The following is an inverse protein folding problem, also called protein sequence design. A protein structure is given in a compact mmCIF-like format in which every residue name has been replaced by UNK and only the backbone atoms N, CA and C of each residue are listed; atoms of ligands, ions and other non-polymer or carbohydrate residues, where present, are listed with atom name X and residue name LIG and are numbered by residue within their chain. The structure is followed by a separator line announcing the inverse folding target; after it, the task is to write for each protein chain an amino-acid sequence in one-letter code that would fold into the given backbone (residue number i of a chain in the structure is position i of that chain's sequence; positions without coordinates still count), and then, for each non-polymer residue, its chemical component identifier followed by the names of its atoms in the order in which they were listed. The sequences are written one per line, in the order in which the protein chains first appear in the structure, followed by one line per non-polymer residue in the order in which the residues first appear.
data_IF_582046285506
#
_entry.id   IF_582046285506
#
_cell.length_a   1.000
_cell.length_b   1.000
_cell.length_c   1.000
_cell.angle_alpha   90.00
_cell.angle_beta   90.00
_cell.angle_gamma   90.00
#
_symmetry.space_group_name_H-M   'P 1'
#
loop_
_entity.id
_entity.type
_entity.pdbx_description
1 polymer ?
#
# COMPACT_ATOMS: atom_id res chain seq x y z
N UNK A 1 -1.92 27.57 10.29
CA UNK A 1 -2.08 28.96 10.63
C UNK A 1 -1.55 29.19 8.98
N UNK A 2 -0.28 28.49 8.12
CA UNK A 2 0.11 28.55 7.37
C UNK A 2 -0.90 28.53 5.99
N UNK A 3 -2.08 27.11 6.11
CA UNK A 3 -3.08 26.96 5.10
C UNK A 3 -3.90 27.88 5.16
N UNK A 4 -4.40 28.52 6.11
CA UNK A 4 -5.22 30.38 6.32
C UNK A 4 -4.61 31.15 5.61
N UNK A 5 -3.70 31.66 5.90
CA UNK A 5 -2.49 32.59 5.06
C UNK A 5 -2.55 31.96 3.65
N UNK A 6 -2.47 31.14 3.02
CA UNK A 6 -2.29 30.49 1.56
C UNK A 6 -4.22 30.87 1.10
N UNK A 7 -5.04 30.37 1.65
CA UNK A 7 -6.22 30.73 1.44
C UNK A 7 -6.85 31.94 0.98
N UNK A 8 -6.34 32.57 1.95
CA UNK A 8 -6.32 34.14 2.01
C UNK A 8 -6.34 34.92 0.78
N UNK A 9 -4.88 34.30 0.56
CA UNK A 9 -4.42 35.02 -0.97
C UNK A 9 -4.96 33.89 -2.26
N UNK A 10 -5.73 33.09 -1.86
CA UNK A 10 -6.67 32.05 -3.28
C UNK A 10 -5.85 30.78 -3.40
N UNK A 11 -4.51 30.71 -2.74
CA UNK A 11 -3.72 29.33 -3.21
C UNK A 11 -4.50 27.83 -1.91
N UNK A 12 -4.22 27.07 -2.44
CA UNK A 12 -4.35 26.10 -1.24
C UNK A 12 -3.40 24.83 -2.00
N UNK A 13 -3.41 23.91 -0.99
CA UNK A 13 -2.29 22.92 -1.12
C UNK A 13 -3.18 21.50 -0.81
N UNK A 14 -2.63 20.24 -1.43
CA UNK A 14 -3.41 18.90 -1.28
C UNK A 14 -2.15 18.03 -1.81
N UNK A 15 -1.89 17.23 -0.78
CA UNK A 15 -0.99 16.12 -0.93
C UNK A 15 -1.84 14.78 0.03
N UNK A 16 -0.92 13.55 -0.09
CA UNK A 16 -1.70 12.73 0.70
C UNK A 16 -1.16 12.30 2.09
N UNK A 17 -0.56 13.41 2.66
CA UNK A 17 0.44 13.48 3.94
C UNK A 17 -0.63 14.50 4.67
N UNK A 18 -1.30 15.06 3.64
CA UNK A 18 -2.79 15.70 5.07
C UNK A 18 -3.52 15.49 5.80
N UNK A 19 -4.46 15.55 6.42
CA UNK A 19 -5.16 14.98 7.41
C UNK A 19 -6.43 14.72 6.12
N UNK A 20 -7.67 13.75 6.60
CA UNK A 20 -8.91 13.59 5.49
C UNK A 20 -9.37 14.54 5.76
N UNK A 21 -9.50 15.26 6.37
CA UNK A 21 -10.38 16.44 7.04
C UNK A 21 -10.32 17.84 6.23
N UNK A 22 -8.56 17.81 6.10
CA UNK A 22 -8.14 19.01 5.25
C UNK A 22 -7.97 19.09 3.99
N UNK A 23 -7.76 17.63 3.10
CA UNK A 23 -8.40 17.67 2.12
C UNK A 23 -9.49 18.18 1.48
N UNK A 24 -10.40 17.31 2.42
CA UNK A 24 -11.81 17.94 1.96
C UNK A 24 -12.13 18.92 1.91
N UNK A 25 -11.63 19.90 3.12
CA UNK A 25 -11.49 21.50 2.93
C UNK A 25 -10.96 22.24 1.76
N UNK A 26 -9.51 21.72 1.13
CA UNK A 26 -9.07 22.16 0.47
C UNK A 26 -9.47 21.53 -0.97
N UNK A 27 -10.36 20.92 -0.91
CA UNK A 27 -11.06 20.19 -2.20
C UNK A 27 -12.45 21.50 -2.16
N UNK A 28 -13.53 21.21 -1.30
CA UNK A 28 -14.51 22.45 -0.86
C UNK A 28 -13.92 23.66 -1.50
N UNK A 29 -12.90 24.19 -0.97
CA UNK A 29 -12.70 25.47 -1.07
C UNK A 29 -12.59 26.12 -2.16
N UNK A 30 -11.79 24.96 -3.27
CA UNK A 30 -11.58 25.22 -4.50
C UNK A 30 -12.77 24.67 -5.86
N UNK A 31 -13.41 23.69 -5.34
CA UNK A 31 -14.71 23.50 -5.98
C UNK A 31 -15.84 24.97 -5.88
N UNK A 32 -15.81 25.40 -4.88
CA UNK A 32 -16.79 26.88 -4.64
C UNK A 32 -15.77 28.27 -5.37
N UNK A 33 -14.79 27.92 -6.14
CA UNK A 33 -13.93 29.06 -6.03
C UNK A 33 -12.80 30.09 -5.32
N UNK A 34 -13.40 29.59 -3.71
CA UNK A 34 -12.16 30.88 -2.79
C UNK A 34 -10.99 30.41 -3.16
N UNK A 35 -10.81 29.11 -3.40
CA UNK A 35 -9.24 29.12 -3.65
C UNK A 35 -9.32 28.56 -5.29
N UNK A 36 -8.52 29.53 -5.66
CA UNK A 36 -7.70 29.79 -7.86
C UNK A 36 -6.92 28.65 -7.83
N UNK A 37 -6.03 28.97 -7.09
CA UNK A 37 -4.95 27.37 -7.69
C UNK A 37 -4.84 26.82 -6.14
N UNK A 38 -4.46 25.21 -6.94
CA UNK A 38 -4.50 24.53 -6.17
C UNK A 38 -2.80 23.55 -6.59
N UNK A 39 -2.24 23.80 -5.60
CA UNK A 39 -0.81 22.95 -5.49
C UNK A 39 -1.29 21.55 -4.84
N UNK A 40 -0.89 20.58 -5.78
CA UNK A 40 -1.09 18.82 -5.33
C UNK A 40 0.05 18.42 -6.00
N UNK A 41 0.28 17.41 -5.44
CA UNK A 41 1.04 15.97 -5.89
C UNK A 41 -0.15 14.88 -6.66
N UNK A 42 0.71 14.35 -7.83
CA UNK A 42 0.04 13.67 -8.89
C UNK A 42 -1.49 12.69 -8.51
N UNK A 43 -1.57 12.19 -6.57
CA UNK A 43 -2.49 11.49 -6.02
C UNK A 43 -4.02 12.05 -6.50
N UNK A 44 -4.08 13.56 -6.61
CA UNK A 44 -5.19 14.53 -6.84
C UNK A 44 -5.70 14.31 -8.26
N UNK A 45 -4.82 13.54 -8.97
CA UNK A 45 -5.57 12.78 -10.61
C UNK A 45 -6.23 12.13 -10.60
N UNK A 46 -6.04 10.96 -9.59
CA UNK A 46 -6.64 9.76 -9.23
C UNK A 46 -7.48 9.28 -7.96
N UNK A 47 -7.90 10.35 -7.54
CA UNK A 47 -8.65 10.10 -6.17
C UNK A 47 -9.65 10.98 -5.93
N UNK A 48 -9.85 12.44 -6.79
CA UNK A 48 -10.91 13.26 -6.88
C UNK A 48 -11.04 13.82 -7.83
N UNK A 49 -12.52 13.96 -8.50
CA UNK A 49 -13.15 15.10 -9.57
C UNK A 49 -13.16 16.39 -9.38
N UNK A 50 -12.12 17.02 -9.24
CA UNK A 50 -12.17 18.65 -9.22
C UNK A 50 -11.59 19.05 -10.48
N UNK A 51 -11.93 19.44 -11.48
CA UNK A 51 -11.55 19.66 -13.00
C UNK A 51 -11.36 21.73 -12.65
N UNK A 52 -10.11 21.86 -13.17
CA UNK A 52 -9.92 23.09 -13.59
C UNK A 52 -9.99 23.86 -14.96
N UNK A 53 -9.90 25.17 -15.27
CA UNK A 53 -9.52 25.59 -16.90
C UNK A 53 -7.62 25.06 -16.74
N UNK A 54 -7.30 25.55 -15.88
CA UNK A 54 -5.82 25.36 -16.26
C UNK A 54 -5.24 23.94 -15.69
N UNK A 55 -4.44 23.26 -16.27
CA UNK A 55 -3.23 22.19 -15.33
C UNK A 55 -1.79 22.53 -15.61
N UNK A 56 -1.26 22.36 -14.66
CA UNK A 56 0.43 22.97 -14.91
C UNK A 56 0.91 21.87 -14.18
N UNK A 57 1.19 21.18 -14.80
CA UNK A 57 2.88 19.61 -14.45
C UNK A 57 4.04 20.13 -14.37
N UNK A 58 4.38 20.47 -13.66
CA UNK A 58 5.65 21.28 -12.82
C UNK A 58 6.70 20.30 -12.69
N UNK A 59 7.39 20.12 -13.81
CA UNK A 59 8.52 19.00 -13.80
C UNK A 59 8.13 17.77 -14.09
N UNK A 60 8.65 16.85 -14.92
CA UNK A 60 8.37 15.81 -15.81
C UNK A 60 9.08 14.20 -14.73
N UNK A 61 9.58 14.71 -13.92
CA UNK A 61 10.67 13.29 -13.53
C UNK A 61 10.14 13.51 -12.02
N UNK A 62 9.97 12.04 -11.69
CA UNK A 62 9.20 11.40 -10.61
C UNK A 62 10.37 10.42 -10.46
N UNK A 63 10.99 10.19 -8.67
CA UNK A 63 11.51 9.42 -7.61
C UNK A 63 10.94 8.02 -7.84
N UNK A 64 11.49 6.76 -8.70
CA UNK A 64 10.89 5.50 -8.99
C UNK A 64 12.10 4.98 -7.89
N UNK A 65 11.13 4.54 -6.61
CA UNK A 65 11.76 3.75 -6.07
C UNK A 65 12.00 2.60 -6.17
N UNK A 66 11.34 1.93 -7.57
CA UNK A 66 12.33 0.55 -7.86
C UNK A 66 13.44 0.50 -8.30
N UNK A 67 13.88 1.58 -8.89
CA UNK A 67 14.77 1.71 -10.03
C UNK A 67 15.97 2.81 -8.86
N UNK A 68 15.67 3.13 -8.05
CA UNK A 68 16.38 3.67 -7.07
C UNK A 68 16.93 5.33 -7.67
N UNK A 69 16.51 5.63 -8.69
CA UNK A 69 16.34 7.39 -8.99
C UNK A 69 14.95 7.98 -9.59
N UNK A 70 15.13 9.02 -10.03
CA UNK A 70 14.50 9.97 -10.89
C UNK A 70 14.54 9.36 -12.53
N UNK A 71 13.02 9.15 -12.39
CA UNK A 71 12.19 8.45 -13.87
C UNK A 71 11.36 9.65 -14.41
N UNK A 72 11.02 9.57 -16.06
CA UNK A 72 10.00 9.88 -16.61
C UNK A 72 8.66 9.75 -16.36
N UNK A 73 7.78 10.77 -16.17
CA UNK A 73 6.57 11.20 -15.65
C UNK A 73 5.91 9.58 -16.58
N UNK A 74 4.96 8.86 -16.41
CA UNK A 74 4.63 8.16 -17.88
C UNK A 74 3.06 8.88 -18.09
N UNK A 75 3.20 8.44 -19.54
CA UNK A 75 2.00 8.60 -20.44
C UNK A 75 0.67 8.97 -20.03
N UNK A 76 0.48 7.89 -19.30
CA UNK A 76 -1.10 7.54 -18.24
C UNK A 76 -1.14 8.62 -17.87
N UNK A 77 0.16 9.00 -16.91
CA UNK A 77 -0.24 10.02 -15.42
C UNK A 77 -0.17 11.08 -16.30
N UNK A 78 0.43 11.71 -17.26
CA UNK A 78 0.36 12.91 -18.11
C UNK A 78 -1.29 12.95 -18.32
N UNK A 79 -1.69 12.21 -19.11
CA UNK A 79 -3.36 12.15 -19.74
C UNK A 79 -4.05 12.09 -18.61
N UNK A 80 -3.66 10.98 -17.81
CA UNK A 80 -4.87 11.84 -16.32
C UNK A 80 -4.98 13.00 -15.75
N UNK A 81 -3.78 13.89 -15.05
CA UNK A 81 -3.43 15.08 -14.96
C UNK A 81 -3.98 15.46 -15.77
N UNK A 82 -4.09 15.78 -17.29
CA UNK A 82 -4.56 16.56 -18.22
C UNK A 82 -5.61 16.49 -18.49
N UNK A 83 -6.48 15.04 -18.36
CA UNK A 83 -8.30 14.98 -17.86
C UNK A 83 -8.38 15.96 -16.88
N UNK A 84 -7.84 16.27 -16.51
CA UNK A 84 -8.33 17.80 -15.22
C UNK A 84 -8.25 18.65 -16.05
N UNK A 85 -7.90 19.14 -16.75
CA UNK A 85 -8.40 20.10 -17.99
C UNK A 85 -9.66 20.60 -18.07
N UNK A 86 -10.32 21.25 -17.99
CA UNK A 86 -11.60 21.85 -19.05
C UNK A 86 -12.82 21.61 -17.39
N UNK A 87 -13.90 22.54 -17.59
CA UNK A 87 -15.13 22.20 -17.25
C UNK A 87 -16.10 22.24 -18.28
N UNK A 88 -16.48 21.05 -18.57
CA UNK A 88 -17.69 20.83 -19.40
C UNK A 88 -18.98 21.12 -19.10
N UNK A 89 -19.25 21.92 -18.18
CA UNK A 89 -20.99 22.43 -17.72
C UNK A 89 -20.44 23.82 -17.80
N UNK A 90 -18.99 24.10 -17.92
CA UNK A 90 -18.76 25.94 -17.43
C UNK A 90 -17.68 26.49 -19.11
N UNK A 91 -17.06 25.42 -19.14
CA UNK A 91 -15.93 26.23 -20.06
C UNK A 91 -15.55 25.22 -21.38
N UNK A 92 -16.05 25.75 -22.62
CA UNK A 92 -15.54 24.82 -23.61
C UNK A 92 -14.45 24.20 -23.81
N UNK A 93 -13.08 24.61 -23.33
CA UNK A 93 -12.02 24.78 -23.57
C UNK A 93 -10.95 24.71 -22.40
N UNK A 94 -10.40 23.24 -22.04
CA UNK A 94 -9.16 23.48 -20.86
C UNK A 94 -7.80 23.35 -21.78
N UNK A 95 -7.11 24.12 -20.79
CA UNK A 95 -5.61 24.62 -21.33
C UNK A 95 -4.32 23.59 -20.18
N UNK A 96 -3.75 22.68 -20.68
CA UNK A 96 -2.51 21.78 -20.17
C UNK A 96 -1.00 22.55 -20.79
N UNK A 97 -0.51 22.74 -19.65
CA UNK A 97 1.22 23.34 -19.56
C UNK A 97 1.83 21.82 -19.28
N UNK A 98 3.04 21.42 -19.71
CA UNK A 98 3.53 20.47 -19.40
C UNK A 98 5.06 21.31 -19.34
N UNK A 99 6.00 21.59 -17.94
CA UNK A 99 7.35 22.34 -18.23
C UNK A 99 8.47 20.84 -17.87
N UNK A 100 9.02 20.81 -19.18
CA UNK A 100 10.34 19.62 -19.26
C UNK A 100 11.05 20.18 -19.81
N UNK A 101 12.40 19.31 -19.90
CA UNK A 101 13.54 19.66 -20.18
C UNK A 101 13.56 19.16 -21.64
N UNK A 102 14.22 20.31 -22.48
CA UNK A 102 14.31 20.06 -23.77
C UNK A 102 14.71 18.46 -24.68
N UNK A 103 15.55 17.67 -23.99
CA UNK A 103 15.57 16.32 -24.63
C UNK A 103 14.29 15.50 -24.22
N UNK A 104 13.33 15.83 -23.60
CA UNK A 104 12.17 15.59 -23.83
C UNK A 104 11.29 15.77 -24.42
N UNK A 105 10.94 16.85 -24.29
CA UNK A 105 10.06 17.61 -25.05
C UNK A 105 9.29 16.62 -26.23
N UNK A 106 10.16 16.04 -27.48
CA UNK A 106 9.61 14.94 -28.19
C UNK A 106 8.71 13.61 -27.59
N UNK A 107 9.33 13.38 -26.73
CA UNK A 107 8.57 12.17 -25.90
C UNK A 107 7.20 12.91 -25.51
N UNK A 108 7.16 14.14 -24.71
CA UNK A 108 6.04 14.34 -24.11
C UNK A 108 4.93 15.17 -25.54
N UNK A 109 5.56 15.03 -26.26
CA UNK A 109 4.67 15.59 -27.51
C UNK A 109 4.02 14.39 -28.09
N UNK A 110 5.06 13.43 -28.21
CA UNK A 110 4.30 12.08 -29.17
C UNK A 110 3.35 11.51 -27.62
N UNK A 111 3.77 11.81 -26.89
CA UNK A 111 2.62 11.20 -25.95
C UNK A 111 1.45 12.15 -25.93
N UNK A 112 1.27 13.52 -25.60
CA UNK A 112 0.31 14.21 -25.52
C UNK A 112 -0.34 13.77 -26.95
N UNK A 113 0.02 13.85 -28.13
CA UNK A 113 -0.61 13.48 -29.46
C UNK A 113 -1.12 12.15 -29.78
N UNK A 114 -1.23 11.05 -28.69
CA UNK A 114 -1.46 9.76 -29.04
C UNK A 114 -0.80 8.96 -30.05
N UNK A 115 0.06 9.88 -30.12
CA UNK A 115 1.40 8.85 -31.89
C UNK A 115 2.08 7.93 -30.54
N UNK A 116 2.18 7.52 -29.49
CA UNK A 116 2.93 6.39 -29.00
C UNK A 116 1.65 5.53 -28.08
N UNK A 117 1.62 4.22 -28.98
CA UNK A 117 0.43 3.47 -28.36
C UNK A 117 0.88 2.95 -26.52
N UNK A 118 0.19 2.91 -25.93
CA UNK A 118 0.81 2.82 -24.73
C UNK A 118 0.34 0.81 -24.38
N UNK A 119 1.15 0.34 -23.94
CA UNK A 119 1.64 -1.33 -24.30
C UNK A 119 0.70 -1.68 -22.98
N UNK A 120 0.49 -3.01 -22.68
CA UNK A 120 -0.01 -3.61 -21.12
C UNK A 120 1.04 -4.07 -20.66
N UNK A 121 1.07 -3.78 -19.18
CA UNK A 121 1.59 -4.27 -18.35
C UNK A 121 1.07 -5.51 -17.95
N UNK A 122 -0.20 -6.10 -18.43
CA UNK A 122 -0.04 -7.48 -17.29
C UNK A 122 0.32 -8.48 -17.66
N UNK A 123 1.11 -8.51 -18.72
CA UNK A 123 2.27 -9.74 -18.11
C UNK A 123 3.13 -9.74 -17.01
N UNK A 124 3.55 -8.41 -16.54
CA UNK A 124 4.11 -8.32 -15.69
C UNK A 124 3.43 -8.40 -14.04
N UNK A 125 1.84 -9.26 -14.51
CA UNK A 125 1.21 -9.57 -13.11
C UNK A 125 0.48 -10.64 -13.60
N UNK A 126 0.78 -11.31 -14.32
CA UNK A 126 -0.43 -12.42 -14.46
C UNK A 126 -0.29 -13.65 -13.76
N UNK A 127 1.24 -13.77 -13.43
CA UNK A 127 1.06 -14.70 -12.32
C UNK A 127 -0.25 -14.51 -10.63
N UNK A 128 -0.18 -13.11 -10.44
CA UNK A 128 -1.07 -12.83 -9.35
C UNK A 128 -2.56 -12.55 -9.64
N UNK A 129 -2.99 -12.30 -11.56
CA UNK A 129 -3.90 -12.32 -11.56
C UNK A 129 -4.61 -13.58 -12.08
N UNK A 130 -3.37 -14.43 -12.61
CA UNK A 130 -3.83 -16.03 -12.67
C UNK A 130 -4.35 -16.91 -11.67
N UNK A 131 -3.59 -16.57 -10.16
CA UNK A 131 -3.76 -16.78 -9.04
C UNK A 131 -5.26 -16.17 -8.28
N UNK A 132 -6.39 -15.23 -8.81
CA UNK A 132 -7.17 -14.51 -8.59
C UNK A 132 -8.17 -15.28 -9.25
N UNK A 133 -8.26 -15.31 -10.72
CA UNK A 133 -9.51 -16.12 -11.45
C UNK A 133 -9.21 -17.22 -10.57
N UNK A 134 -8.36 -17.94 -10.61
CA UNK A 134 -7.80 -19.49 -10.18
C UNK A 134 -9.34 -19.41 -8.78
N UNK A 135 -8.93 -18.91 -7.61
CA UNK A 135 -9.31 -18.81 -6.78
C UNK A 135 -10.62 -18.39 -6.78
N UNK A 136 -11.12 -17.23 -7.60
CA UNK A 136 -12.66 -17.13 -7.87
C UNK A 136 -12.90 -18.26 -8.76
N UNK A 137 -12.88 -18.93 -9.52
CA UNK A 137 -13.07 -20.22 -9.83
C UNK A 137 -13.49 -19.83 -11.29
N UNK A 138 -13.37 -18.93 -12.00
CA UNK A 138 -13.18 -18.70 -13.11
C UNK A 138 -12.64 -19.02 -14.58
N UNK A 139 -11.49 -19.67 -13.86
CA UNK A 139 -10.40 -20.05 -14.67
C UNK A 139 -10.25 -21.42 -13.71
N UNK A 140 -10.36 -22.49 -14.56
CA UNK A 140 -10.21 -24.22 -13.82
C UNK A 140 -9.30 -24.89 -14.69
N UNK A 141 -9.05 -24.16 -16.13
CA UNK A 141 -7.91 -24.96 -16.75
C UNK A 141 -7.06 -24.02 -17.38
N UNK A 142 -6.36 -24.59 -18.35
CA UNK A 142 -5.44 -23.95 -19.26
C UNK A 142 -6.08 -23.39 -20.59
N UNK A 143 -6.85 -23.89 -21.06
CA UNK A 143 -7.88 -23.38 -22.07
C UNK A 143 -8.60 -22.57 -22.18
N UNK A 144 -9.51 -22.60 -20.89
CA UNK A 144 -10.15 -21.31 -20.00
C UNK A 144 -9.12 -19.84 -19.27
N UNK A 145 -7.82 -20.43 -19.46
CA UNK A 145 -6.81 -18.84 -19.11
C UNK A 145 -6.69 -18.58 -20.69
N UNK A 146 -6.50 -19.30 -21.36
CA UNK A 146 -6.39 -18.60 -22.85
C UNK A 146 -7.47 -18.06 -23.62
N UNK A 147 -8.70 -18.83 -23.35
CA UNK A 147 -10.03 -17.37 -23.29
C UNK A 147 -9.54 -16.44 -23.00
N UNK A 148 -10.02 -16.73 -21.66
CA UNK A 148 -9.91 -15.30 -20.94
C UNK A 148 -8.63 -13.98 -20.68
N UNK A 149 -7.24 -14.50 -21.33
CA UNK A 149 -6.79 -13.76 -21.70
C UNK A 149 -6.86 -12.93 -23.35
N UNK A 150 -7.96 -13.67 -23.95
CA UNK A 150 -8.22 -13.27 -24.88
C UNK A 150 -9.37 -11.59 -25.33
N UNK A 151 -9.59 -11.62 -23.64
CA UNK A 151 -10.17 -10.78 -23.60
C UNK A 151 -10.02 -9.24 -22.97
N UNK A 152 -8.40 -9.53 -22.48
CA UNK A 152 -7.42 -8.36 -22.02
C UNK A 152 -7.11 -7.74 -23.15
N UNK A 153 -7.34 -6.46 -22.04
CA UNK A 153 -5.99 -5.52 -23.47
C UNK A 153 -4.82 -5.56 -23.81
N UNK A 154 -4.16 -6.37 -22.97
CA UNK A 154 -2.85 -7.24 -23.79
C UNK A 154 -3.04 -7.92 -25.20
N UNK A 155 -4.10 -8.96 -25.09
CA UNK A 155 -4.26 -9.24 -25.69
C UNK A 155 -4.95 -8.65 -27.52
N UNK A 156 -5.19 -7.38 -27.53
CA UNK A 156 -5.79 -6.50 -28.33
C UNK A 156 -3.97 -6.16 -29.01
N UNK A 157 -3.45 -5.64 -27.82
CA UNK A 157 -1.87 -4.91 -27.58
C UNK A 157 -1.23 -6.10 -28.88
N UNK A 158 -1.27 -7.16 -28.51
CA UNK A 158 -0.22 -8.51 -28.93
C UNK A 158 -0.68 -8.48 -30.48
N UNK A 159 -2.02 -8.13 -30.75
CA UNK A 159 -2.24 -8.04 -32.60
C UNK A 159 -1.92 -6.77 -32.59
N UNK A 160 -1.99 -5.38 -32.03
CA UNK A 160 -1.60 -4.50 -33.24
C UNK A 160 0.37 -4.50 -32.90
N UNK A 161 0.96 -5.21 -31.90
CA UNK A 161 2.21 -5.02 -31.88
C UNK A 161 2.73 -6.16 -31.16
N UNK A 162 2.84 -7.09 -32.50
CA UNK A 162 3.12 -8.59 -31.65
C UNK A 162 5.07 -8.67 -30.84
N UNK A 163 5.42 -7.67 -31.83
CA UNK A 163 6.97 -7.54 -31.50
C UNK A 163 7.09 -6.82 -29.98
N UNK A 164 6.06 -6.53 -29.12
CA UNK A 164 6.31 -5.85 -27.90
C UNK A 164 5.71 -6.88 -26.68
N UNK A 165 5.53 -8.23 -27.40
CA UNK A 165 5.58 -8.81 -26.56
C UNK A 165 5.79 -10.47 -27.50
N UNK A 166 7.13 -10.47 -27.88
CA UNK A 166 8.26 -11.67 -28.39
C UNK A 166 7.60 -12.45 -29.87
N UNK A 167 7.02 -11.72 -30.42
CA UNK A 167 6.59 -12.36 -31.47
C UNK A 167 6.85 -11.65 -32.96
N UNK A 168 6.46 -11.92 -33.66
CA UNK A 168 7.34 -11.23 -35.29
C UNK A 168 6.31 -11.40 -35.84
N UNK A 169 5.04 -11.79 -35.99
CA UNK A 169 3.93 -11.59 -36.58
C UNK A 169 2.68 -11.75 -35.64
N UNK A 170 1.45 -11.12 -36.49
CA UNK A 170 0.34 -11.43 -35.72
C UNK A 170 -0.66 -12.37 -36.09
N UNK A 171 -0.43 -13.49 -36.41
CA UNK A 171 -0.67 -14.92 -36.71
C UNK A 171 -1.39 -15.01 -35.04
N UNK A 172 -2.79 -15.48 -35.83
CA UNK A 172 -3.65 -15.82 -34.46
C UNK A 172 -3.18 -17.34 -33.79
N UNK A 173 -2.74 -18.43 -34.41
CA UNK A 173 -2.19 -19.58 -33.97
C UNK A 173 -0.76 -19.18 -33.15
N UNK A 174 -0.12 -18.60 -33.61
CA UNK A 174 1.26 -18.21 -33.10
C UNK A 174 0.77 -17.00 -31.94
N UNK A 175 -0.22 -16.42 -31.78
CA UNK A 175 -0.89 -15.61 -30.49
C UNK A 175 -1.49 -16.34 -29.30
N UNK A 176 -1.97 -17.22 -29.72
CA UNK A 176 -2.81 -18.25 -29.38
C UNK A 176 -1.40 -19.36 -28.16
N UNK A 177 -0.95 -19.70 -29.51
CA UNK A 177 0.30 -20.08 -28.58
C UNK A 177 1.19 -19.56 -27.26
N UNK A 178 1.42 -18.20 -27.96
CA UNK A 178 2.11 -17.26 -26.89
C UNK A 178 1.36 -16.93 -25.19
N UNK A 179 0.27 -16.89 -25.30
CA UNK A 179 -1.01 -16.82 -24.07
C UNK A 179 -0.63 -18.08 -23.51
N UNK A 180 -0.89 -19.27 -24.26
CA UNK A 180 -0.85 -20.50 -24.05
C UNK A 180 0.28 -20.97 -23.10
N UNK A 181 1.67 -20.45 -23.68
CA UNK A 181 3.32 -20.27 -23.12
C UNK A 181 3.16 -19.39 -21.60
N UNK A 182 2.80 -18.43 -21.79
CA UNK A 182 2.82 -17.24 -20.83
C UNK A 182 1.53 -17.70 -19.48
N UNK A 183 0.39 -18.35 -19.70
CA UNK A 183 -0.42 -19.16 -18.62
C UNK A 183 0.21 -20.43 -17.77
N UNK A 184 1.01 -21.31 -18.73
CA UNK A 184 1.35 -22.23 -18.23
C UNK A 184 2.78 -22.20 -17.36
N UNK A 185 3.70 -20.54 -17.56
CA UNK A 185 4.46 -20.65 -17.16
C UNK A 185 4.30 -20.27 -15.76
N UNK A 186 2.89 -19.28 -15.59
CA UNK A 186 2.62 -18.42 -14.32
C UNK A 186 2.00 -19.71 -13.76
N UNK A 187 1.23 -20.95 -14.16
CA UNK A 187 0.74 -21.70 -13.29
C UNK A 187 1.68 -22.63 -12.65
N UNK A 188 2.77 -22.95 -13.71
CA UNK A 188 3.93 -23.68 -13.31
C UNK A 188 4.59 -22.75 -11.72
N UNK A 189 4.46 -21.57 -11.28
CA UNK A 189 5.14 -21.03 -10.45
C UNK A 189 4.50 -20.51 -9.51
N UNK A 190 2.65 -20.59 -9.40
CA UNK A 190 1.57 -20.70 -8.58
C UNK A 190 1.79 -22.01 -8.00
N UNK A 191 2.34 -23.39 -9.03
CA UNK A 191 2.23 -25.05 -8.34
C UNK A 191 3.51 -24.97 -7.39
N UNK A 192 4.20 -24.08 -7.88
CA UNK A 192 5.89 -24.28 -7.04
C UNK A 192 5.63 -23.41 -5.74
N UNK A 193 4.66 -22.62 -5.44
CA UNK A 193 4.66 -21.95 -4.50
C UNK A 193 3.46 -22.05 -3.54
N UNK A 194 2.53 -23.37 -4.09
CA UNK A 194 1.73 -24.26 -3.64
C UNK A 194 0.48 -23.57 -3.12
N UNK A 195 0.09 -21.78 -3.86
CA UNK A 195 -0.50 -21.62 -4.24
C UNK A 195 -2.12 -21.77 -5.28
N UNK A 196 -1.45 -22.55 -6.49
CA UNK A 196 -2.34 -23.32 -6.95
C UNK A 196 -2.16 -24.95 -7.63
N UNK A 197 -3.20 -25.84 -7.55
CA UNK A 197 -2.75 -27.35 -7.90
C UNK A 197 -2.54 -26.74 -9.33
N UNK A 198 -1.64 -27.66 -10.38
CA UNK A 198 -1.98 -27.62 -11.36
C UNK A 198 -1.10 -28.96 -12.46
N UNK A 199 -2.07 -29.88 -12.92
CA UNK A 199 -1.69 -31.13 -13.59
C UNK A 199 -1.44 -30.59 -14.79
N UNK A 200 0.31 -30.83 -15.25
CA UNK A 200 0.34 -30.33 -16.36
C UNK A 200 -0.01 -31.55 -17.52
N UNK A 201 -0.86 -32.75 -17.59
CA UNK A 201 -1.25 -33.77 -18.36
C UNK A 201 -2.53 -33.03 -18.81
N UNK A 202 -3.16 -32.39 -17.63
CA UNK A 202 -4.67 -32.09 -18.33
C UNK A 202 -4.76 -30.70 -18.63
N UNK A 203 -3.60 -29.95 -17.94
CA UNK A 203 -4.03 -28.79 -18.13
C UNK A 203 -4.95 -27.98 -17.00
N UNK A 204 -5.12 -28.77 -15.68
CA UNK A 204 -6.66 -28.14 -14.73
C UNK A 204 -5.50 -27.76 -13.70
N UNK A 205 -5.96 -26.86 -13.37
CA UNK A 205 -5.87 -25.62 -12.26
C UNK A 205 -7.25 -25.72 -11.14
N UNK A 206 -6.51 -26.05 -9.83
CA UNK A 206 -7.65 -25.55 -8.55
C UNK A 206 -6.77 -24.76 -7.46
N UNK A 207 -7.51 -23.89 -7.17
CA UNK A 207 -7.12 -23.18 -5.99
C UNK A 207 -6.83 -23.93 -4.82
N UNK A 208 -5.35 -24.09 -4.10
CA UNK A 208 -5.53 -23.88 -3.00
C UNK A 208 -5.41 -23.14 -1.46
N UNK A 209 -5.23 -23.29 -0.13
CA UNK A 209 -5.94 -22.37 0.38
C UNK A 209 -4.72 -21.22 0.54
N UNK A 210 -3.15 -21.26 0.67
CA UNK A 210 -2.15 -20.30 0.34
C UNK A 210 -2.85 -19.52 -1.08
N UNK A 211 -3.15 -20.16 -2.27
CA UNK A 211 -3.44 -19.32 -2.93
C UNK A 211 -5.07 -18.04 -3.04
N UNK A 212 -6.08 -19.19 -2.01
CA UNK A 212 -7.08 -17.98 -1.88
C UNK A 212 -6.85 -17.34 -0.96
N UNK A 213 -6.05 -17.43 0.00
CA UNK A 213 -5.31 -16.12 0.91
C UNK A 213 -5.21 -14.78 0.67
N UNK A 214 -3.98 -15.33 -0.34
CA UNK A 214 -3.33 -14.48 -0.89
C UNK A 214 -4.37 -13.69 -2.09
N UNK A 215 -5.36 -14.14 -2.78
CA UNK A 215 -6.53 -13.78 -3.30
C UNK A 215 -6.94 -12.38 -2.77
N UNK A 216 -7.62 -12.89 -1.40
CA UNK A 216 -8.42 -12.22 -0.40
C UNK A 216 -7.75 -11.04 -0.27
N UNK A 217 -6.59 -11.29 0.17
CA UNK A 217 -6.12 -10.00 0.86
C UNK A 217 -4.71 -9.80 -0.36
N UNK A 218 -4.50 -9.65 -1.59
CA UNK A 218 -4.48 -8.87 -2.43
C UNK A 218 -2.98 -9.19 -2.69
N UNK A 219 -2.41 -10.30 -2.27
CA UNK A 219 -0.68 -10.56 -1.89
C UNK A 219 0.13 -10.73 -3.34
N UNK A 220 0.82 -10.23 -3.39
CA UNK A 220 1.35 -10.72 -4.34
C UNK A 220 2.09 -12.28 -4.24
N UNK A 221 2.51 -12.79 -5.30
CA UNK A 221 3.14 -14.77 -5.35
C UNK A 221 4.94 -14.15 -4.66
N UNK A 222 5.35 -13.38 -4.94
CA UNK A 222 6.77 -13.06 -4.60
C UNK A 222 6.61 -12.84 -2.60
N UNK A 223 5.71 -12.57 -2.18
CA UNK A 223 5.19 -11.82 -0.57
C UNK A 223 4.67 -13.59 -0.34
N UNK A 224 4.27 -14.72 -0.87
CA UNK A 224 3.96 -15.63 -0.58
C UNK A 224 5.13 -16.40 -0.32
N UNK A 225 6.34 -16.14 -1.29
CA UNK A 225 7.39 -17.06 -1.84
C UNK A 225 8.74 -16.45 -0.48
N UNK A 226 8.40 -14.97 0.15
CA UNK A 226 9.07 -15.10 0.58
C UNK A 226 8.46 -15.44 2.03
N UNK A 227 7.15 -14.99 2.48
CA UNK A 227 7.19 -14.62 4.07
C UNK A 227 6.20 -16.08 4.49
N UNK A 228 5.27 -16.67 3.27
CA UNK A 228 4.53 -18.43 3.46
C UNK A 228 5.35 -19.79 3.43
N UNK A 229 6.36 -19.57 2.71
CA UNK A 229 6.99 -20.47 2.05
C UNK A 229 8.31 -21.35 3.07
N UNK A 230 9.04 -20.41 3.45
CA UNK A 230 10.42 -20.36 4.25
C UNK A 230 10.01 -19.90 5.87
N UNK A 231 9.35 -18.64 5.84
CA UNK A 231 9.71 -17.96 7.15
C UNK A 231 7.96 -18.93 8.24
N UNK A 232 7.35 -18.87 7.69
CA UNK A 232 6.17 -19.39 8.34
C UNK A 232 6.39 -20.69 9.19
N UNK A 233 5.98 -20.66 10.34
CA UNK A 233 6.39 -21.79 11.00
C UNK A 233 5.74 -21.93 12.33
N UNK A 234 4.98 -23.39 13.16
CA UNK A 234 4.33 -23.17 13.98
C UNK A 234 4.51 -22.76 15.32
N UNK A 235 5.79 -22.77 15.53
CA UNK A 235 6.85 -21.52 16.60
C UNK A 235 6.83 -20.29 16.67
N UNK A 236 6.57 -19.71 15.74
CA UNK A 236 6.51 -17.80 15.56
C UNK A 236 5.65 -17.30 17.13
N UNK A 237 6.91 -16.21 16.90
CA UNK A 237 6.50 -15.22 18.19
C UNK A 237 6.35 -14.22 16.83
N UNK A 238 5.82 -13.20 18.02
CA UNK A 238 5.64 -11.86 17.54
C UNK A 238 6.53 -10.78 16.88
N UNK A 239 7.71 -11.12 17.06
CA UNK A 239 8.99 -10.66 16.74
C UNK A 239 9.29 -11.87 14.95
N UNK A 240 9.11 -12.61 15.04
CA UNK A 240 9.16 -13.85 14.23
C UNK A 240 7.80 -13.62 12.65
N UNK A 241 6.87 -13.08 13.38
CA UNK A 241 5.51 -12.38 12.61
C UNK A 241 6.15 -10.84 12.21
N UNK A 242 6.58 -10.21 12.72
CA UNK A 242 6.59 -9.02 11.94
C UNK A 242 7.94 -9.24 11.53
N UNK A 243 8.53 -9.78 11.79
CA UNK A 243 9.83 -9.68 10.46
C UNK A 243 9.33 -10.48 9.14
N UNK A 244 8.70 -11.70 8.86
CA UNK A 244 7.93 -12.13 8.45
C UNK A 244 7.03 -11.03 7.05
N UNK A 245 6.10 -10.06 8.05
CA UNK A 245 5.51 -9.22 7.71
C UNK A 245 6.41 -7.96 6.64
N UNK A 246 7.69 -7.79 7.15
CA UNK A 246 8.43 -6.97 6.91
C UNK A 246 9.68 -7.17 5.52
N UNK A 247 9.53 -8.26 5.52
CA UNK A 247 10.01 -9.22 4.33
C UNK A 247 9.00 -9.25 3.35
N UNK A 248 7.78 -8.73 3.19
CA UNK A 248 6.95 -9.19 2.11
C UNK A 248 7.09 -7.65 0.77
N UNK A 249 7.03 -8.73 -0.16
CA UNK A 249 7.31 -7.70 -1.95
C UNK A 249 6.81 -6.68 -1.57
N UNK A 250 5.83 -6.34 -1.53
CA UNK A 250 4.85 -5.14 -1.08
C UNK A 250 5.84 -4.20 -0.74
N UNK A 251 6.67 -3.95 0.49
CA UNK A 251 7.48 -2.89 0.83
C UNK A 251 8.57 -2.74 -0.41
N UNK A 252 9.11 -3.48 -1.21
CA UNK A 252 10.29 -3.77 -2.00
C UNK A 252 10.57 -2.13 -2.36
N UNK A 253 10.07 -1.24 -2.48
CA UNK A 253 9.68 0.11 -2.64
C UNK A 253 10.20 0.88 -1.33
N UNK A 254 10.72 1.01 -0.12
CA UNK A 254 10.95 1.39 0.69
C UNK A 254 11.98 1.28 1.22
N UNK A 255 13.10 1.67 0.14
CA UNK A 255 14.64 1.40 0.41
C UNK A 255 15.32 2.79 1.53
N UNK A 256 16.08 2.15 2.45
CA UNK A 256 16.70 3.42 2.82
C UNK A 256 17.95 3.93 1.77
N UNK A 257 17.46 5.45 2.72
CA UNK A 257 17.77 6.86 1.58
C UNK A 257 19.20 7.29 2.38
N UNK A 258 19.42 8.09 1.84
CA UNK A 258 20.50 8.54 2.58
C UNK A 258 20.28 10.09 3.20
N UNK A 259 20.75 9.79 4.87
CA UNK A 259 20.52 10.61 5.75
C UNK A 259 19.07 10.55 6.49
N UNK A 260 18.71 9.15 6.54
CA UNK A 260 17.62 8.67 7.05
C UNK A 260 18.49 7.85 8.32
N UNK A 261 19.39 7.58 8.02
CA UNK A 261 20.20 6.73 9.25
C UNK A 261 20.10 6.87 10.21
N UNK A 262 20.09 8.42 10.62
CA UNK A 262 20.19 8.68 12.07
C UNK A 262 18.95 9.01 12.87
N UNK A 263 17.71 9.06 12.16
CA UNK A 263 16.53 9.08 12.66
C UNK A 263 15.89 7.55 12.80
N UNK A 264 16.26 7.07 11.63
CA UNK A 264 16.38 5.25 12.16
C UNK A 264 17.05 4.79 13.02
N UNK A 265 17.73 5.09 13.62
CA UNK A 265 18.59 4.38 14.26
C UNK A 265 18.06 4.80 15.88
N UNK A 266 17.58 6.17 16.09
CA UNK A 266 16.85 7.01 16.95
C UNK A 266 15.52 5.99 17.44
N UNK A 267 15.17 6.02 16.20
CA UNK A 267 13.66 4.99 16.67
C UNK A 267 13.58 3.83 16.78
N UNK A 268 14.69 3.18 16.61
CA UNK A 268 15.15 1.77 16.77
C UNK A 268 15.56 1.70 18.16
N UNK A 269 16.04 2.48 19.12
CA UNK A 269 16.27 2.83 20.62
C UNK A 269 15.30 2.87 21.28
N UNK A 270 13.95 3.86 21.27
CA UNK A 270 13.16 5.06 21.75
C UNK A 270 11.74 3.82 21.64
N UNK A 271 11.35 3.59 20.10
CA UNK A 271 9.99 3.20 19.87
C UNK A 271 10.36 1.62 19.47
N UNK A 272 10.87 0.64 19.20
CA UNK A 272 11.17 -0.70 19.18
C UNK A 272 11.17 -1.78 20.32
N UNK A 273 10.44 -1.98 20.48
CA UNK A 273 10.33 -3.57 21.67
C UNK A 273 10.84 -4.60 20.62
N UNK A 274 10.76 -4.96 19.65
CA UNK A 274 10.76 -6.32 19.01
C UNK A 274 12.55 -6.51 18.33
N UNK A 275 13.19 -7.22 18.29
CA UNK A 275 14.35 -7.53 17.60
C UNK A 275 13.87 -6.83 15.96
N UNK A 276 15.14 -6.42 15.35
CA UNK A 276 15.09 -5.76 14.12
C UNK A 276 15.97 -7.02 13.62
N UNK A 277 15.22 -7.73 12.95
CA UNK A 277 16.31 -8.81 12.09
C UNK A 277 16.72 -7.98 10.78
N UNK A 278 18.03 -7.98 10.53
CA UNK A 278 18.58 -7.79 9.15
C UNK A 278 18.91 -6.54 8.85
N UNK A 279 19.65 -6.02 10.04
CA UNK A 279 19.85 -4.56 10.32
C UNK A 279 18.64 -3.41 9.66
N UNK A 280 18.74 -2.42 11.19
CA UNK A 280 17.67 -1.08 10.65
C UNK A 280 17.73 -0.42 9.57
N UNK A 281 19.25 -0.17 9.64
CA UNK A 281 19.41 1.28 8.48
C UNK A 281 20.34 0.20 7.43
N UNK A 282 20.35 -1.34 6.93
CA UNK A 282 20.86 -1.87 5.99
C UNK A 282 19.97 -2.19 5.06
N UNK A 283 18.82 -2.87 5.21
CA UNK A 283 17.58 -3.24 4.65
C UNK A 283 16.43 -2.75 4.39
N UNK A 284 16.14 -2.91 3.39
CA UNK A 284 14.40 -2.71 3.27
C UNK A 284 13.42 -3.19 4.24
N UNK A 285 13.61 -4.21 5.00
CA UNK A 285 12.69 -5.11 5.62
C UNK A 285 13.01 -4.71 7.18
N UNK A 286 14.46 -4.22 7.51
CA UNK A 286 14.77 -3.43 8.63
C UNK A 286 14.41 -2.11 9.09
N UNK A 287 14.07 -1.53 8.12
CA UNK A 287 13.33 0.13 7.64
C UNK A 287 12.00 0.38 7.76
N UNK A 288 11.47 -1.21 7.45
CA UNK A 288 10.03 -1.52 7.88
C UNK A 288 9.74 -2.12 9.13
N UNK A 289 10.39 -2.45 9.45
CA UNK A 289 10.27 -3.18 10.86
C UNK A 289 10.15 -2.19 11.77
N UNK A 290 11.48 -1.34 11.77
CA UNK A 290 11.58 0.44 12.47
C UNK A 290 10.23 1.00 12.24
N UNK A 291 10.00 1.06 10.78
CA UNK A 291 9.05 2.25 11.40
C UNK A 291 7.72 1.38 11.31
N UNK A 292 7.47 0.28 11.47
CA UNK A 292 5.96 0.18 11.59
C UNK A 292 6.01 -0.26 13.53
N UNK A 293 7.20 -0.52 14.13
CA UNK A 293 7.41 -0.57 15.73
C UNK A 293 7.36 0.82 16.07
N UNK A 294 7.97 1.72 15.21
CA UNK A 294 7.85 3.49 15.87
C UNK A 294 6.38 3.68 15.54
N UNK A 295 5.18 3.08 14.09
CA UNK A 295 3.99 3.62 14.41
C UNK A 295 3.15 2.67 15.16
N UNK A 296 3.42 1.67 15.88
CA UNK A 296 2.74 1.01 16.96
C UNK A 296 2.88 1.72 18.59
N UNK A 297 4.25 1.65 18.32
CA UNK A 297 4.39 2.67 19.85
C UNK A 297 4.20 4.27 19.45
N UNK A 298 3.32 4.68 18.79
CA UNK A 298 2.97 6.43 18.53
C UNK A 298 4.23 7.03 18.50
N UNK A 299 5.33 6.71 18.03
CA UNK A 299 6.76 7.52 18.23
C UNK A 299 6.73 8.81 17.14
N UNK A 300 7.40 9.55 17.60
CA UNK A 300 6.87 11.19 16.25
C UNK A 300 8.01 10.70 15.59
N UNK A 301 7.85 11.02 14.15
CA UNK A 301 8.52 10.84 13.39
C UNK A 301 9.23 11.95 12.63
N UNK A 302 9.61 12.87 12.27
CA UNK A 302 10.13 13.98 12.44
C UNK A 302 10.63 14.41 10.60
N UNK A 303 11.62 13.65 10.15
CA UNK A 303 11.36 13.26 8.53
C UNK A 303 10.12 13.09 7.84
N UNK A 304 10.03 13.75 7.19
CA UNK A 304 8.44 13.71 6.01
C UNK A 304 8.37 12.48 5.29
N UNK A 305 9.51 12.16 4.77
CA UNK A 305 10.01 11.05 4.32
C UNK A 305 9.77 9.99 4.69
N UNK A 306 9.94 9.69 6.20
CA UNK A 306 9.76 8.78 7.11
C UNK A 306 8.86 8.59 7.51
N UNK A 307 8.07 9.83 7.16
CA UNK A 307 6.66 9.92 8.05
C UNK A 307 5.92 9.21 7.10
N UNK A 308 6.30 9.57 5.73
CA UNK A 308 5.12 8.89 4.87
C UNK A 308 5.41 7.44 4.26
N UNK A 309 6.73 6.96 4.32
CA UNK A 309 7.05 5.42 4.95
C UNK A 309 6.35 5.08 5.63
N UNK A 310 5.99 5.13 7.12
CA UNK A 310 5.93 4.78 8.31
C UNK A 310 4.38 4.17 7.77
N UNK A 311 3.13 5.45 7.32
CA UNK A 311 2.31 5.48 6.60
C UNK A 311 1.69 4.16 6.07
N UNK A 312 2.76 4.29 4.80
CA UNK A 312 2.83 3.36 3.51
C UNK A 312 2.86 1.87 3.92
N UNK A 313 3.64 1.60 5.21
CA UNK A 313 4.33 0.43 5.59
C UNK A 313 2.87 -0.07 6.45
N UNK A 314 2.66 1.48 7.46
CA UNK A 314 1.31 0.40 8.69
C UNK A 314 0.34 0.10 7.33
N UNK A 315 -0.07 0.57 6.85
CA UNK A 315 -1.73 0.17 5.98
C UNK A 315 -1.53 -0.95 5.04
N UNK A 316 -0.26 -1.01 4.80
CA UNK A 316 -0.16 -2.18 3.80
C UNK A 316 0.23 -3.59 5.08
N UNK A 317 0.74 -3.67 5.93
CA UNK A 317 1.01 -4.63 6.98
C UNK A 317 0.01 -5.31 7.45
N UNK A 318 -0.95 -4.25 7.84
CA UNK A 318 -2.15 -5.38 8.56
C UNK A 318 -2.82 -6.01 7.31
N UNK A 319 -3.16 -6.09 5.86
CA UNK A 319 -3.27 -6.68 5.32
C UNK A 319 -2.41 -8.25 5.51
N UNK A 320 -1.04 -8.09 5.21
CA UNK A 320 -0.13 -9.27 4.96
C UNK A 320 -0.03 -9.91 6.30
N UNK A 321 -0.16 -9.19 7.49
CA UNK A 321 -0.09 -10.17 9.36
C UNK A 321 -2.04 -10.75 8.82
N UNK A 322 -3.20 -10.26 8.51
CA UNK A 322 -4.52 -11.07 8.31
C UNK A 322 -4.10 -12.20 7.31
N UNK A 323 -3.58 -12.15 6.22
CA UNK A 323 -3.36 -13.28 5.65
C UNK A 323 -2.46 -14.25 6.34
N UNK A 324 -1.26 -14.14 6.84
CA UNK A 324 -0.41 -14.78 7.70
C UNK A 324 -1.40 -15.64 9.04
N UNK A 325 -1.94 -14.53 9.62
CA UNK A 325 -3.09 -15.30 10.66
C UNK A 325 -3.64 -16.56 10.08
N UNK A 326 -4.96 -15.97 8.55
CA UNK A 326 -5.37 -16.67 8.52
C UNK A 326 -4.65 -18.41 7.54
N UNK A 327 -3.55 -18.38 7.31
CA UNK A 327 -2.56 -19.03 6.95
C UNK A 327 -2.28 -20.18 7.91
N UNK A 328 -1.68 -19.53 9.38
CA UNK A 328 -1.43 -20.47 10.37
C UNK A 328 -3.00 -20.79 11.32
N UNK A 329 -3.80 -20.82 10.73
CA UNK A 329 -5.54 -21.23 11.37
C UNK A 329 -5.58 -22.42 10.63
N UNK A 330 -5.56 -22.21 8.88
CA UNK A 330 -5.68 -23.07 8.22
C UNK A 330 -4.85 -24.41 8.42
N UNK A 331 -3.58 -24.10 8.57
CA UNK A 331 -2.58 -25.23 9.40
C UNK A 331 -2.56 -25.57 10.62
N UNK A 332 -3.53 -24.87 11.57
CA UNK A 332 -3.63 -25.71 12.53
C UNK A 332 -2.69 -25.21 13.65
N UNK A 333 -1.58 -23.97 13.53
CA UNK A 333 -0.62 -23.58 14.23
C UNK A 333 -1.06 -22.72 15.42
N UNK A 334 -2.04 -22.76 16.12
CA UNK A 334 -2.51 -21.96 17.11
C UNK A 334 -1.04 -20.86 17.87
N UNK A 335 -0.09 -21.44 18.37
CA UNK A 335 0.68 -20.26 18.80
C UNK A 335 1.55 -19.50 17.70
N UNK A 336 1.58 -19.72 16.40
CA UNK A 336 1.87 -18.40 14.88
C UNK A 336 0.31 -18.07 15.02
N UNK A 337 -0.90 -18.92 14.64
CA UNK A 337 -1.86 -17.47 14.87
C UNK A 337 -2.28 -16.90 16.10
N UNK A 338 -2.02 -16.88 17.34
CA UNK A 338 -2.15 -16.10 18.18
C UNK A 338 -1.54 -15.14 17.96
N UNK A 339 -0.24 -15.16 17.90
CA UNK A 339 0.89 -14.25 17.60
C UNK A 339 0.87 -13.28 16.38
N UNK A 340 0.02 -13.86 15.53
CA UNK A 340 -0.09 -12.75 14.06
C UNK A 340 -1.54 -12.22 14.70
N UNK A 341 -2.40 -12.62 15.49
CA UNK A 341 -3.63 -11.98 15.91
C UNK A 341 -3.04 -10.55 16.99
N UNK A 342 -2.47 -11.09 17.66
CA UNK A 342 -1.78 -10.24 18.80
C UNK A 342 -1.15 -9.34 17.88
N UNK A 343 -0.26 -8.98 17.09
CA UNK A 343 0.35 -8.43 15.79
C UNK A 343 -0.56 -7.58 15.38
N UNK A 344 -1.63 -8.03 14.40
CA UNK A 344 -2.95 -7.39 14.05
C UNK A 344 -3.38 -6.60 14.93
N UNK A 345 -3.18 -7.26 15.75
CA UNK A 345 -4.86 -6.09 16.84
C UNK A 345 -3.79 -4.72 17.49
N UNK A 346 -2.29 -5.14 17.39
CA UNK A 346 -1.29 -4.09 17.55
C UNK A 346 -1.16 -2.98 16.62
N UNK A 347 -1.19 -3.39 15.51
CA UNK A 347 -1.07 -2.83 14.52
C UNK A 347 -2.15 -1.30 14.04
N UNK A 348 -3.38 -2.12 14.35
CA UNK A 348 -4.54 -1.56 14.20
C UNK A 348 -5.26 -0.47 15.35
N UNK A 349 -5.00 -0.68 16.27
CA UNK A 349 -5.10 -0.23 17.85
C UNK A 349 -4.15 0.69 17.95
N UNK A 350 -2.99 0.76 17.48
CA UNK A 350 -1.48 1.65 17.89
C UNK A 350 -1.13 1.33 19.26
N UNK A 351 -1.23 0.10 19.89
CA UNK A 351 -0.95 -0.26 20.98
C UNK A 351 -0.41 -1.65 20.90
N UNK A 352 0.81 -1.74 21.73
CA UNK A 352 1.34 -2.99 21.92
C UNK A 352 0.74 -4.45 23.25
N UNK A 353 0.70 -4.96 22.77
CA UNK A 353 -0.36 -6.41 23.22
C UNK A 353 -0.16 -6.07 25.21
N UNK A 354 1.66 -5.80 25.63
CA UNK A 354 1.57 -5.63 26.82
C UNK A 354 1.48 -4.07 27.72
N UNK A 355 1.00 -3.20 26.83
CA UNK A 355 0.32 -2.02 27.33
C UNK A 355 -1.61 -2.23 27.72
N UNK A 356 -1.60 -0.84 28.91
CA UNK A 356 -2.73 -1.14 28.97
C UNK A 356 -4.15 -1.08 27.80
N UNK A 357 -5.53 -1.56 27.68
CA UNK A 357 -6.07 -1.78 27.25
C UNK A 357 -6.94 -0.25 27.23
N UNK A 358 -6.74 0.77 28.19
CA UNK A 358 -7.44 2.40 27.87
C UNK A 358 -6.35 3.23 27.34
N UNK A 359 -5.07 2.85 26.76
CA UNK A 359 -4.38 3.54 25.57
C UNK A 359 -5.40 3.27 24.13
N UNK A 360 -5.79 2.53 24.23
CA UNK A 360 -6.98 2.44 22.96
C UNK A 360 -7.44 3.44 22.66
N UNK A 361 -8.37 4.55 23.84
CA UNK A 361 -8.61 5.91 23.63
C UNK A 361 -7.88 7.35 23.52
N UNK A 362 -6.67 7.22 23.47
CA UNK A 362 -5.94 7.94 23.53
C UNK A 362 -5.83 8.93 22.29
N UNK A 363 -6.75 8.20 21.48
CA UNK A 363 -6.94 9.56 20.11
C UNK A 363 -8.30 10.58 20.12
N UNK A 364 -9.06 10.30 20.73
CA UNK A 364 -9.96 10.54 21.26
C UNK A 364 -10.44 11.61 21.61
N UNK A 365 -11.91 12.44 21.56
CA UNK A 365 -12.24 13.95 22.40
C UNK A 365 -12.86 12.87 23.58
N UNK A 366 -12.00 13.19 24.89
CA UNK A 366 -12.64 13.26 26.04
C UNK A 366 -12.11 11.57 26.74
N UNK A 367 -10.46 11.54 26.18
CA UNK A 367 -9.65 10.05 26.13
C UNK A 367 -8.84 10.99 27.60
N UNK A 368 -8.84 9.87 28.56
CA UNK A 368 -8.09 10.45 29.91
C UNK A 368 -6.47 10.93 29.66
N UNK A 369 -6.11 11.99 29.76
CA UNK A 369 -4.82 12.82 30.04
C UNK A 369 -3.64 11.08 29.95
N UNK A 370 -2.57 11.79 29.41
CA UNK A 370 -1.68 10.31 29.85
C UNK A 370 -0.90 10.32 30.99
N UNK A 371 -0.92 11.08 31.61
CA UNK A 371 -0.93 11.40 33.25
C UNK A 371 -1.49 9.79 34.07
N UNK A 372 -3.08 10.20 33.74
CA UNK A 372 -3.77 9.55 34.41
C UNK A 372 -3.56 8.25 33.98
N UNK A 373 -3.33 7.85 32.42
CA UNK A 373 -3.13 6.60 31.71
C UNK A 373 -2.21 5.98 32.80
N UNK A 374 -0.83 6.60 32.39
CA UNK A 374 0.49 5.84 32.98
C UNK A 374 0.07 5.60 34.90
N UNK A 375 -0.89 6.23 35.38
CA UNK A 375 -0.85 6.06 36.77
C UNK A 375 -1.93 4.96 36.82
N UNK A 376 -2.40 4.55 36.16
CA UNK A 376 -3.39 3.29 36.18
C UNK A 376 -2.96 2.36 35.22
N UNK A 377 -1.89 2.26 34.62
CA UNK A 377 -0.90 1.45 34.40
C UNK A 377 -0.24 0.49 35.49
N UNK A 378 0.69 1.74 36.19
CA UNK A 378 1.20 1.73 37.20
C UNK A 378 0.77 0.63 38.14
N UNK A 379 -0.83 0.57 38.55
CA UNK A 379 -1.45 0.23 38.77
C UNK A 379 -2.22 -1.62 38.34
N UNK A 380 -1.33 -2.02 38.82
CA UNK A 380 -0.96 -3.61 38.37
C UNK A 380 -1.96 -5.01 38.46
N UNK A 381 -3.05 -4.26 38.85
CA UNK A 381 -4.13 -4.77 40.08
C UNK A 381 -5.61 -4.73 39.39
N UNK A 382 -5.29 -3.44 38.32
CA UNK A 382 -6.68 -2.67 37.61
C UNK A 382 -6.58 -3.50 36.20
N UNK A 383 -7.71 -4.10 35.95
CA UNK A 383 -8.22 -4.23 34.52
C UNK A 383 -9.56 -3.60 34.27
N UNK A 384 -9.77 -3.53 33.21
CA UNK A 384 -10.64 -2.69 32.62
C UNK A 384 -12.20 -3.59 33.01
N UNK A 385 -12.37 -4.66 33.89
CA UNK A 385 -14.06 -5.18 33.91
C UNK A 385 -13.68 -4.57 35.74
N UNK A 386 -12.83 -4.43 36.14
CA UNK A 386 -12.75 -3.78 37.38
C UNK A 386 -13.12 -2.12 38.13
N UNK A 387 -12.15 -1.59 36.62
CA UNK A 387 -12.94 -0.33 36.27
C UNK A 387 -14.12 0.04 35.78
N UNK A 388 -14.65 -0.75 35.39
CA UNK A 388 -15.88 -0.53 34.99
C UNK A 388 -17.09 -0.92 35.74
N UNK A 389 -16.17 -1.83 36.64
CA UNK A 389 -17.45 -1.65 38.03
C UNK A 389 -17.03 -0.55 39.24
N UNK A 390 -16.49 0.19 39.19
CA UNK A 390 -15.85 1.22 39.89
C UNK A 390 -17.04 1.99 39.74
N UNK A 391 -17.56 3.31 40.74
CA UNK A 391 -18.11 4.12 40.74
C UNK A 391 -17.28 5.53 39.62
N UNK A 392 -18.27 6.62 39.56
CA UNK A 392 -17.07 7.95 38.96
C UNK A 392 -16.08 7.92 40.69
N UNK A 393 -16.81 8.30 41.84
CA UNK A 393 -16.18 9.09 42.94
C UNK A 393 -15.24 8.02 43.21
N UNK A 394 -14.69 6.87 43.28
CA UNK A 394 -13.58 6.22 42.83
C UNK A 394 -12.78 5.82 42.14
N UNK A 395 -13.26 6.28 40.94
CA UNK A 395 -12.43 6.69 39.67
C UNK A 395 -11.46 7.62 40.04
N UNK A 396 -12.38 8.98 40.42
CA UNK A 396 -12.10 10.12 40.84
C UNK A 396 -10.88 10.39 41.68
N UNK A 397 -11.21 9.38 42.58
CA UNK A 397 -10.26 9.20 43.64
C UNK A 397 -8.83 8.87 43.13
N UNK A 398 -8.97 7.57 42.61
CA UNK A 398 -7.85 6.32 42.07
C UNK A 398 -7.13 7.50 41.15
N UNK A 399 -8.00 8.70 40.37
CA UNK A 399 -6.94 9.34 39.57
C UNK A 399 -6.77 10.44 40.09
N UNK A 400 -6.48 10.55 41.58
CA UNK A 400 -6.75 12.35 41.68
C UNK A 400 -7.32 13.58 41.08
N UNK A 401 -8.10 13.23 40.41
CA UNK A 401 -8.95 14.03 39.66
C UNK A 401 -10.49 14.28 39.94
N UNK A 402 -11.16 14.36 41.18
CA UNK A 402 -12.72 14.01 41.54
C UNK A 402 -13.55 14.96 40.50
N UNK A 403 -13.27 15.37 39.51
CA UNK A 403 -14.18 16.37 38.56
C UNK A 403 -13.77 15.98 37.23
N UNK A 404 -13.19 14.57 36.83
CA UNK A 404 -13.33 13.42 35.36
C UNK A 404 -14.36 12.53 35.53
#
# INVERSE_FOLDING_TARGET
RELRELAAGGFGVHHAGMGRADRRLAEELFACGAVRVLCCTATLAWGVNLPAYAVVIKGTQVYDAQRGGFGDLSVLDVLQIFGRAGRPQYEPLGVGYILTTHDRLAHYVAAVTMQQPIESRFAARLVDNLNAEVALGSVSSVDEGVAWLGYTYMAVRMRRNPQAYGLDTADEALLGARRREMLVHAAQTLAQLQMVGFDMRTGFLAARDTGRIAAAYYLRHETVAAAFGRTLHKHMGEADVLAAVCAAHEFAQVRVRAGEEKELAQLLRSACCCDVRGGATESTAGKCSVLLQAWVSRARIEDFGLAADAAYVAQNAARVVRALFESAVSRRWAGAACAALSLSRAMERRMWPFESALRQFDARAGAPPDSVLRRLEGMHALDAERLRDMSAAELGALVRQPRL
#
